data_IF_414897084187
#
_entry.id   IF_414897084187
#
_cell.length_a   1.000
_cell.length_b   1.000
_cell.length_c   1.000
_cell.angle_alpha   90.00
_cell.angle_beta   90.00
_cell.angle_gamma   90.00
#
_symmetry.space_group_name_H-M   'P 1'
#
loop_
_entity.id
_entity.type
_entity.pdbx_description
1 polymer ?
#
# COMPACT_ATOMS: atom_id res chain seq x y z
N UNK A 1 -24.92 -34.36 -14.47
CA UNK A 1 -24.35 -33.16 -13.28
C UNK A 1 -23.73 -32.06 -14.04
N UNK A 2 -24.50 -31.05 -14.78
CA UNK A 2 -23.70 -29.74 -15.75
C UNK A 2 -23.69 -28.44 -14.71
N UNK A 3 -22.53 -27.97 -14.92
CA UNK A 3 -22.43 -26.73 -14.50
C UNK A 3 -21.51 -26.71 -13.22
N UNK A 4 -20.56 -25.53 -13.07
CA UNK A 4 -20.23 -24.69 -13.89
C UNK A 4 -18.59 -23.93 -13.28
N UNK A 5 -17.52 -23.88 -14.03
CA UNK A 5 -17.51 -22.53 -14.29
C UNK A 5 -15.85 -22.23 -14.44
N UNK A 6 -14.88 -22.50 -14.96
CA UNK A 6 -13.48 -22.07 -15.37
C UNK A 6 -13.50 -20.10 -14.88
N UNK A 7 -12.66 -20.07 -13.54
CA UNK A 7 -12.58 -18.62 -13.81
C UNK A 7 -11.26 -18.21 -13.46
N UNK A 8 -10.06 -18.44 -14.06
CA UNK A 8 -9.12 -18.32 -14.02
C UNK A 8 -9.13 -16.50 -14.23
N UNK A 9 -8.73 -15.61 -13.29
CA UNK A 9 -8.41 -14.51 -13.13
C UNK A 9 -6.68 -14.21 -12.93
N UNK A 10 -5.65 -14.03 -13.62
CA UNK A 10 -4.05 -13.73 -13.34
C UNK A 10 -4.78 -12.21 -13.54
N UNK A 11 -4.29 -11.82 -12.33
CA UNK A 11 -3.73 -10.14 -12.25
C UNK A 11 -3.82 -9.95 -10.75
N UNK A 12 -1.90 -9.19 -10.37
CA UNK A 12 -0.99 -9.27 -11.36
C UNK A 12 0.45 -9.02 -10.63
N UNK A 13 1.46 -9.20 -11.21
CA UNK A 13 2.67 -8.77 -10.75
C UNK A 13 2.90 -8.45 -9.34
N UNK A 14 3.90 -9.02 -8.79
CA UNK A 14 4.14 -8.59 -7.79
C UNK A 14 4.44 -7.30 -6.85
N UNK A 15 3.62 -6.92 -6.06
CA UNK A 15 3.31 -5.52 -5.68
C UNK A 15 4.26 -4.94 -4.49
N UNK A 16 5.46 -4.94 -5.07
CA UNK A 16 6.79 -4.39 -4.46
C UNK A 16 5.98 -3.15 -3.15
N UNK A 17 6.87 -3.51 -2.19
CA UNK A 17 6.95 -2.34 -1.22
C UNK A 17 7.28 -1.07 -1.78
N UNK A 18 6.47 0.25 -1.37
CA UNK A 18 7.03 1.83 -2.11
C UNK A 18 7.40 2.48 -1.39
N UNK A 19 7.98 1.69 0.00
CA UNK A 19 8.40 2.70 0.94
C UNK A 19 9.64 3.89 0.80
N UNK A 20 10.14 3.72 -0.50
CA UNK A 20 11.54 4.54 -1.04
C UNK A 20 10.84 5.51 -1.84
N UNK A 21 9.44 5.33 -2.44
CA UNK A 21 8.79 6.43 -3.34
C UNK A 21 8.16 7.15 -2.27
N UNK A 22 8.06 7.43 -1.01
CA UNK A 22 7.32 7.75 -0.46
C UNK A 22 8.15 9.52 0.27
N UNK A 23 7.66 10.57 -0.08
CA UNK A 23 8.25 11.89 0.27
C UNK A 23 7.90 12.35 1.09
N UNK A 24 9.14 11.72 2.32
CA UNK A 24 8.59 12.05 4.07
C UNK A 24 9.02 13.33 4.36
N UNK A 25 9.62 14.31 3.60
CA UNK A 25 10.22 15.65 3.95
C UNK A 25 8.94 15.90 3.66
N UNK A 26 7.83 15.86 2.99
CA UNK A 26 6.40 16.41 3.36
C UNK A 26 5.17 15.85 3.58
N UNK A 27 5.36 14.59 4.12
CA UNK A 27 5.07 13.80 5.09
C UNK A 27 4.32 14.88 6.41
N UNK A 28 3.25 15.15 6.70
CA UNK A 28 2.35 15.94 7.61
C UNK A 28 1.15 15.36 8.30
N UNK A 29 1.16 15.41 9.82
CA UNK A 29 -0.50 15.33 10.36
C UNK A 29 -0.99 16.37 11.10
N UNK A 30 -2.57 15.34 10.93
CA UNK A 30 -2.92 16.80 11.89
C UNK A 30 -3.77 16.05 13.09
N UNK A 31 -4.34 16.46 14.18
CA UNK A 31 -4.33 16.28 15.43
C UNK A 31 -3.24 15.17 16.12
N UNK A 32 -1.84 15.34 16.18
CA UNK A 32 -0.91 14.54 16.46
C UNK A 32 -0.70 15.28 17.64
N UNK A 33 -0.52 14.48 18.90
CA UNK A 33 0.74 15.02 20.17
C UNK A 33 1.77 15.73 19.46
N UNK A 34 2.50 15.22 18.34
CA UNK A 34 3.67 15.69 17.21
C UNK A 34 3.72 15.41 16.43
N UNK A 35 3.17 16.87 15.47
CA UNK A 35 3.01 16.69 14.00
C UNK A 35 4.10 15.68 13.26
N UNK A 36 5.16 15.74 13.33
CA UNK A 36 6.45 14.89 12.58
C UNK A 36 6.56 13.71 12.98
N UNK A 37 5.65 13.09 14.23
CA UNK A 37 5.61 11.63 14.21
C UNK A 37 4.50 10.81 12.74
N UNK A 38 4.00 11.76 12.34
CA UNK A 38 3.11 11.18 10.48
C UNK A 38 4.30 10.39 10.02
N UNK A 39 5.57 11.14 9.72
CA UNK A 39 6.48 10.92 8.97
C UNK A 39 7.57 9.56 9.90
N UNK A 40 7.17 9.35 11.24
CA UNK A 40 8.08 7.97 11.85
C UNK A 40 6.90 6.82 11.83
N UNK A 41 6.07 7.05 11.38
CA UNK A 41 4.92 5.49 11.75
C UNK A 41 5.41 5.01 10.46
N UNK A 42 5.89 5.80 9.29
CA UNK A 42 6.30 5.07 7.60
C UNK A 42 7.63 4.64 7.87
N UNK A 43 7.61 3.63 8.04
CA UNK A 43 8.58 2.53 8.43
C UNK A 43 9.17 1.59 7.28
N UNK A 44 10.03 1.19 6.75
CA UNK A 44 10.50 -0.14 5.92
C UNK A 44 10.12 -1.62 6.53
N UNK A 45 9.76 -1.89 5.67
CA UNK A 45 8.96 -3.40 6.34
C UNK A 45 9.48 -4.48 7.62
N UNK A 46 11.20 -4.31 7.32
CA UNK A 46 12.03 -4.74 8.47
C UNK A 46 11.47 -4.02 10.16
N UNK A 47 11.56 -3.01 9.63
CA UNK A 47 11.02 -2.28 11.14
C UNK A 47 9.53 -1.83 11.70
N UNK A 48 8.56 -2.89 10.83
CA UNK A 48 7.09 -3.14 11.00
C UNK A 48 6.91 -3.41 12.91
N UNK A 49 7.72 -3.88 13.12
CA UNK A 49 7.10 -4.47 14.86
C UNK A 49 7.94 -3.50 15.88
N UNK A 50 8.66 -2.22 15.28
CA UNK A 50 9.17 -1.56 16.10
C UNK A 50 7.77 -0.56 16.32
N UNK A 51 7.75 -0.45 17.63
CA UNK A 51 6.52 0.49 18.25
C UNK A 51 7.08 1.63 19.10
N UNK A 52 8.68 1.85 18.93
CA UNK A 52 9.19 2.78 19.72
C UNK A 52 8.84 4.10 19.36
N UNK A 53 8.81 4.41 18.03
CA UNK A 53 7.71 5.54 17.49
C UNK A 53 6.57 5.27 16.94
N UNK A 54 5.82 5.91 17.00
CA UNK A 54 4.09 5.73 17.11
C UNK A 54 3.56 7.57 16.62
N UNK A 55 1.83 7.36 16.15
CA UNK A 55 1.07 8.77 15.85
C UNK A 55 0.50 8.36 16.87
N UNK A 56 -0.15 9.72 17.22
CA UNK A 56 -0.98 9.71 18.74
C UNK A 56 -1.16 10.98 18.83
N UNK A 57 -2.96 10.69 18.95
CA UNK A 57 -3.59 11.89 18.42
C UNK A 57 -4.16 12.65 20.12
N UNK A 58 -4.06 11.54 21.02
CA UNK A 58 -3.99 12.10 22.33
C UNK A 58 -5.33 12.69 23.13
N UNK A 59 -6.27 13.72 22.45
CA UNK A 59 -6.97 14.41 22.53
C UNK A 59 -8.67 14.04 22.12
N UNK A 60 -8.68 13.64 21.07
CA UNK A 60 -9.66 13.03 20.32
C UNK A 60 -9.35 11.64 19.40
N UNK A 61 -10.80 11.08 18.80
CA UNK A 61 -9.95 9.45 18.12
C UNK A 61 -9.61 10.07 16.67
N UNK A 62 -9.60 11.41 16.33
CA UNK A 62 -9.44 11.67 14.79
C UNK A 62 -8.50 12.35 14.64
N UNK A 63 -7.68 11.64 13.40
CA UNK A 63 -6.21 11.66 13.28
C UNK A 63 -6.23 11.59 11.46
N UNK A 64 -5.56 12.51 10.75
CA UNK A 64 -5.02 12.98 9.15
C UNK A 64 -3.93 12.69 9.14
N UNK A 65 -3.27 11.35 8.20
CA UNK A 65 -1.89 11.53 7.67
C UNK A 65 -1.97 11.95 6.39
N UNK A 66 -1.06 13.01 5.69
CA UNK A 66 -1.38 13.04 4.46
C UNK A 66 0.29 12.46 4.10
N UNK A 67 0.16 11.77 2.61
CA UNK A 67 1.59 10.90 2.09
C UNK A 67 1.80 11.42 0.90
N UNK A 68 2.59 12.15 0.89
CA UNK A 68 2.88 12.47 -0.60
C UNK A 68 3.82 11.87 -1.17
N UNK A 69 3.82 11.18 -2.60
CA UNK A 69 5.02 10.66 -3.33
C UNK A 69 5.69 11.26 -4.19
N UNK A 70 7.05 10.44 -4.30
CA UNK A 70 7.92 11.31 -4.83
C UNK A 70 7.76 11.25 -6.62
N UNK A 71 6.93 10.22 -6.87
CA UNK A 71 6.24 10.10 -8.20
C UNK A 71 4.88 9.54 -8.11
N UNK A 72 4.23 9.59 -9.60
CA UNK A 72 3.12 8.97 -9.27
C UNK A 72 2.64 7.31 -9.70
N UNK A 73 2.23 6.94 -8.45
CA UNK A 73 2.09 5.07 -8.20
C UNK A 73 1.05 4.82 -8.63
N UNK A 74 0.72 3.64 -8.97
CA UNK A 74 -0.66 2.80 -8.40
C UNK A 74 -0.07 2.13 -7.09
N UNK A 75 -0.98 2.69 -6.24
CA UNK A 75 -1.16 1.91 -4.58
C UNK A 75 -1.91 0.71 -5.09
N UNK A 76 -1.45 -0.29 -4.47
CA UNK A 76 -2.69 -1.48 -4.52
C UNK A 76 -2.94 -1.96 -2.95
N UNK A 77 -1.74 -1.57 -2.02
CA UNK A 77 -2.16 -1.94 -0.60
C UNK A 77 -1.84 -0.79 0.95
N UNK A 78 -2.58 -0.87 1.32
CA UNK A 78 -2.04 -0.16 2.60
C UNK A 78 -2.26 -1.09 4.08
N UNK A 79 -0.88 -1.04 4.61
CA UNK A 79 -0.35 -1.96 5.53
C UNK A 79 -0.45 -0.95 6.89
N UNK A 80 -1.12 -1.50 7.55
CA UNK A 80 -1.25 -0.64 9.30
C UNK A 80 -0.77 -1.73 10.21
N UNK A 81 -0.30 -0.75 11.49
CA UNK A 81 -0.01 -1.43 12.66
C UNK A 81 -1.00 -0.40 13.26
N UNK A 82 -1.93 -1.18 14.44
CA UNK A 82 -2.68 0.20 14.96
C UNK A 82 -2.48 -0.53 16.69
N UNK A 83 -3.22 0.75 17.43
CA UNK A 83 -2.98 0.68 18.90
C UNK A 83 -3.71 -0.59 19.12
N UNK A 84 -4.00 -0.84 20.35
CA UNK A 84 -4.74 -2.12 21.15
C UNK A 84 -5.80 -1.38 21.91
N UNK A 85 -6.98 -2.46 21.97
CA UNK A 85 -7.97 -1.80 22.98
C UNK A 85 -8.48 -0.52 22.74
N UNK A 86 -8.43 0.59 23.86
CA UNK A 86 -8.98 1.54 23.75
C UNK A 86 -8.19 2.67 22.59
N UNK A 87 -7.14 2.61 22.35
CA UNK A 87 -6.58 3.48 21.66
C UNK A 87 -6.67 3.24 20.13
N UNK A 88 -7.39 1.87 19.57
CA UNK A 88 -7.29 1.65 17.85
C UNK A 88 -8.39 1.88 17.26
N UNK A 89 -8.02 2.72 16.28
CA UNK A 89 -9.09 3.27 15.54
C UNK A 89 -9.98 2.14 14.50
N UNK A 90 -10.92 2.51 14.76
CA UNK A 90 -12.13 1.74 14.00
C UNK A 90 -12.27 1.45 12.46
N UNK A 91 -11.81 2.80 12.05
CA UNK A 91 -12.41 3.54 11.08
C UNK A 91 -11.41 3.85 10.12
N UNK A 92 -10.80 3.73 8.70
CA UNK A 92 -9.89 4.13 7.83
C UNK A 92 -10.70 4.72 6.75
N UNK A 93 -10.44 6.09 6.33
CA UNK A 93 -11.17 7.29 4.95
C UNK A 93 -9.76 7.37 4.32
N UNK A 94 -9.85 7.05 2.94
CA UNK A 94 -8.38 7.08 2.24
C UNK A 94 -9.07 7.72 1.18
N UNK A 95 -8.27 8.89 0.90
CA UNK A 95 -8.59 10.00 -0.08
C UNK A 95 -7.27 9.83 -1.12
N UNK A 96 -7.30 10.22 -1.94
CA UNK A 96 -6.15 10.48 -3.17
C UNK A 96 -6.07 11.61 -3.96
N UNK A 97 -5.09 12.25 -3.94
CA UNK A 97 -4.32 13.48 -4.41
C UNK A 97 -5.72 14.78 -3.72
N UNK A 98 -6.07 14.74 -2.27
CA UNK A 98 -6.16 16.05 -2.03
C UNK A 98 -5.28 17.05 -1.21
N UNK A 99 -5.82 17.89 -1.62
CA UNK A 99 -4.64 19.45 -1.11
C UNK A 99 -4.25 18.93 0.28
N UNK A 100 -2.71 19.20 0.03
CA UNK A 100 -1.82 19.52 1.52
C UNK A 100 -2.52 19.63 2.42
N UNK A 101 -3.34 21.01 2.30
CA UNK A 101 -4.30 21.80 3.19
C UNK A 101 -5.46 21.36 3.73
N UNK A 102 -5.85 20.12 3.10
CA UNK A 102 -7.19 19.69 3.50
C UNK A 102 -7.15 19.29 4.70
N UNK A 103 -8.59 19.65 5.84
CA UNK A 103 -8.77 19.67 7.50
C UNK A 103 -9.46 18.29 7.10
N UNK A 104 -10.07 18.49 8.49
CA UNK A 104 -11.41 17.58 8.81
C UNK A 104 -12.94 17.76 8.11
N UNK A 105 -13.48 19.13 8.05
CA UNK A 105 -14.38 19.56 7.48
C UNK A 105 -13.79 19.19 6.20
N UNK A 106 -13.04 19.28 5.17
CA UNK A 106 -12.80 19.54 3.63
C UNK A 106 -12.83 17.91 3.50
N UNK A 107 -12.36 17.33 4.44
CA UNK A 107 -12.60 15.56 3.92
C UNK A 107 -13.88 14.68 4.56
N UNK A 108 -14.74 15.62 5.43
CA UNK A 108 -15.66 15.22 5.81
C UNK A 108 -17.23 15.69 4.66
N UNK A 109 -16.88 16.27 3.88
CA UNK A 109 -17.62 16.83 2.89
C UNK A 109 -17.37 16.09 1.70
N UNK A 110 -16.49 15.86 1.42
CA UNK A 110 -15.93 14.84 0.33
C UNK A 110 -16.40 13.22 0.71
N UNK A 111 -16.60 12.56 -0.75
CA UNK A 111 -16.34 11.27 -0.69
C UNK A 111 -15.43 10.41 -0.76
N UNK A 112 -15.05 9.61 0.18
CA UNK A 112 -13.78 9.24 0.38
C UNK A 112 -13.72 8.05 -0.98
N UNK A 113 -12.15 7.74 -1.32
CA UNK A 113 -12.06 6.89 -1.96
C UNK A 113 -12.39 5.27 -1.84
N UNK A 114 -11.93 4.91 -0.83
CA UNK A 114 -11.95 3.95 0.29
C UNK A 114 -12.64 4.37 1.61
N UNK A 115 -13.59 3.45 2.31
CA UNK A 115 -13.71 3.45 3.47
C UNK A 115 -13.76 2.04 3.99
N UNK A 116 -13.12 2.02 4.86
CA UNK A 116 -13.04 0.74 5.59
C UNK A 116 -13.06 0.52 6.88
N UNK A 117 -13.54 -0.66 7.49
CA UNK A 117 -13.53 -0.59 8.72
C UNK A 117 -12.09 -1.60 9.10
N UNK A 118 -11.56 -1.28 10.25
CA UNK A 118 -10.13 -1.89 10.62
C UNK A 118 -10.65 -2.85 11.35
N UNK A 119 -9.07 -4.11 11.45
CA UNK A 119 -9.54 -4.82 11.97
C UNK A 119 -9.31 -4.52 13.77
N UNK A 120 -10.12 -5.15 14.79
CA UNK A 120 -9.38 -4.84 16.16
C UNK A 120 -8.80 -6.35 16.82
N UNK A 121 -7.73 -5.72 17.42
CA UNK A 121 -7.36 -7.07 18.41
C UNK A 121 -6.16 -7.61 17.51
N UNK A 122 -5.52 -7.26 16.03
CA UNK A 122 -4.53 -7.65 15.77
C UNK A 122 -3.20 -7.27 16.15
N UNK A 123 -2.40 -8.31 15.88
CA UNK A 123 -1.54 -8.01 17.23
C UNK A 123 -0.02 -7.65 16.37
N UNK A 124 -0.10 -7.95 14.95
CA UNK A 124 0.73 -7.78 13.64
C UNK A 124 0.35 -6.57 13.11
N UNK A 125 0.91 -6.90 11.67
CA UNK A 125 0.55 -5.44 10.68
C UNK A 125 -0.75 -5.98 9.66
N UNK A 126 -1.73 -5.57 9.61
CA UNK A 126 -3.14 -6.07 8.78
C UNK A 126 -2.63 -4.81 7.43
N UNK A 127 -2.88 -5.79 5.85
CA UNK A 127 -3.03 -5.56 5.28
C UNK A 127 -4.29 -5.10 4.58
N UNK A 128 -4.85 -4.06 3.39
CA UNK A 128 -5.49 -3.54 3.57
C UNK A 128 -5.85 -3.27 1.80
N UNK A 129 -6.26 -4.22 1.11
CA UNK A 129 -6.31 -3.88 -0.36
C UNK A 129 -6.74 -2.72 -0.52
N UNK A 130 -6.24 -2.25 -1.80
CA UNK A 130 -7.15 -0.36 -2.51
C UNK A 130 -7.53 -1.15 -3.68
N UNK A 131 -8.66 -1.74 -4.18
CA UNK A 131 -9.15 -2.26 -5.56
C UNK A 131 -9.70 -1.51 -6.55
N UNK A 132 -10.05 -0.01 -6.21
CA UNK A 132 -10.38 1.29 -6.94
C UNK A 132 -9.57 1.33 -8.13
N UNK A 133 -10.29 1.67 -9.31
CA UNK A 133 -9.37 2.15 -10.37
C UNK A 133 -8.75 3.12 -10.02
N UNK A 134 -8.93 4.32 -9.09
CA UNK A 134 -8.65 5.78 -8.84
C UNK A 134 -7.39 5.64 -8.35
N UNK A 135 -7.08 4.59 -7.46
CA UNK A 135 -5.89 4.19 -7.07
C UNK A 135 -4.51 3.86 -8.06
N UNK A 136 -4.82 3.72 -9.45
CA UNK A 136 -3.71 4.08 -10.36
C UNK A 136 -2.19 4.93 -10.64
N UNK A 137 -3.31 6.21 -10.46
CA UNK A 137 -2.90 7.72 -10.38
C UNK A 137 -2.60 8.34 -9.68
N UNK A 138 -1.88 7.85 -8.56
CA UNK A 138 -1.66 8.38 -7.12
C UNK A 138 -0.10 9.04 -6.74
N UNK A 139 -0.60 10.59 -6.90
CA UNK A 139 0.25 11.41 -6.22
C UNK A 139 0.26 11.75 -4.55
N UNK A 140 -0.92 11.41 -4.21
CA UNK A 140 -0.13 11.24 -2.46
C UNK A 140 -1.85 10.69 -1.67
N UNK A 141 -1.78 10.37 -1.08
CA UNK A 141 -2.54 9.75 -0.33
C UNK A 141 -3.60 10.84 0.97
N UNK A 142 -3.77 10.67 1.61
CA UNK A 142 -4.65 11.46 2.66
C UNK A 142 -5.11 9.80 3.76
N UNK A 143 -4.87 10.14 4.58
CA UNK A 143 -5.71 8.73 5.34
C UNK A 143 -6.84 9.43 6.43
N UNK A 144 -7.60 9.29 7.02
CA UNK A 144 -8.23 10.07 8.03
C UNK A 144 -8.43 9.17 8.93
N UNK A 145 -8.27 8.21 10.10
CA UNK A 145 -8.42 7.49 10.68
C UNK A 145 -9.37 7.77 11.98
N UNK A 146 -10.29 7.10 12.38
CA UNK A 146 -11.38 7.41 13.07
C UNK A 146 -11.91 6.38 13.93
N UNK A 147 -13.18 6.22 14.74
CA UNK A 147 -13.93 5.58 15.15
C UNK A 147 -12.50 4.77 16.11
N UNK A 148 -12.16 5.53 17.23
CA UNK A 148 -11.47 4.55 18.56
C UNK A 148 -12.51 4.17 19.43
N UNK A 149 -12.11 3.00 20.39
CA UNK A 149 -13.21 2.15 20.77
C UNK A 149 -13.60 3.30 22.03
N UNK A 150 -12.54 3.64 22.67
CA UNK A 150 -13.18 4.84 23.63
C UNK A 150 -13.59 6.41 23.59
N UNK A 151 -12.89 6.46 22.27
CA UNK A 151 -13.27 8.09 21.87
C UNK A 151 -12.05 9.01 21.84
N UNK A 152 -11.39 8.74 22.76
CA UNK A 152 -10.51 9.67 23.21
C UNK A 152 -9.13 10.06 22.90
N UNK A 153 -8.89 8.83 22.00
CA UNK A 153 -7.45 8.66 21.61
C UNK A 153 -7.03 7.79 20.17
N UNK A 154 -6.14 7.77 19.52
CA UNK A 154 -6.24 6.98 18.62
C UNK A 154 -4.48 6.78 18.32
N UNK A 155 -4.26 5.69 18.42
CA UNK A 155 -2.92 5.34 18.27
C UNK A 155 -2.49 4.73 16.37
N UNK A 156 -1.15 4.88 15.79
CA UNK A 156 -0.73 4.11 14.91
C UNK A 156 1.03 3.91 14.75
N UNK A 157 0.90 2.76 14.66
CA UNK A 157 2.80 2.43 15.17
C UNK A 157 3.66 1.83 13.57
N UNK A 158 2.92 1.68 12.36
CA UNK A 158 3.68 1.42 11.27
C UNK A 158 2.50 1.61 10.54
N UNK A 159 3.05 2.19 8.95
CA UNK A 159 2.50 2.60 7.55
C UNK A 159 3.36 1.66 6.85
N UNK A 160 2.68 1.37 6.13
CA UNK A 160 3.26 0.76 4.56
C UNK A 160 2.45 0.86 3.55
N UNK A 161 2.68 0.85 2.25
CA UNK A 161 2.27 1.00 1.11
C UNK A 161 3.08 0.09 0.03
N UNK A 162 1.95 -1.29 -0.78
CA UNK A 162 2.72 -1.74 -2.23
C UNK A 162 2.16 -1.03 -3.60
N UNK A 163 3.01 -1.26 -3.86
CA UNK A 163 2.30 -0.74 -4.84
C UNK A 163 3.34 -0.93 -6.31
N UNK A 164 3.25 -0.09 -7.70
CA UNK A 164 4.49 -0.23 -8.57
C UNK A 164 4.66 1.56 -8.78
N UNK A 165 5.65 1.68 -9.39
CA UNK A 165 5.68 3.07 -10.23
C UNK A 165 4.79 3.39 -11.64
N UNK A 166 4.55 3.73 -12.12
CA UNK A 166 3.17 4.40 -13.43
C UNK A 166 5.09 4.15 -14.62
N UNK A 167 6.22 4.02 -14.24
CA UNK A 167 7.25 3.85 -14.96
C UNK A 167 7.37 2.59 -15.42
N UNK A 168 7.36 1.58 -14.36
CA UNK A 168 7.79 0.58 -14.52
C UNK A 168 7.41 -0.17 -15.29
N UNK A 169 6.46 -0.08 -16.38
CA UNK A 169 5.54 -0.41 -17.88
C UNK A 169 6.80 -0.67 -18.77
N UNK A 170 8.09 0.50 -17.81
CA UNK A 170 9.01 0.61 -19.82
C UNK A 170 10.21 -0.98 -19.32
N UNK A 171 10.12 -1.30 -18.20
CA UNK A 171 11.26 -1.99 -17.94
C UNK A 171 11.09 -3.51 -18.41
N UNK A 172 9.65 -4.26 -18.62
CA UNK A 172 10.00 -5.71 -18.31
C UNK A 172 10.16 -5.54 -20.41
N UNK A 173 11.18 -5.21 -20.58
CA UNK A 173 11.35 -5.78 -22.53
C UNK A 173 12.66 -5.71 -22.46
N UNK A 174 13.16 -6.50 -21.59
CA UNK A 174 15.15 -7.08 -21.98
C UNK A 174 15.01 -8.27 -21.78
N UNK A 175 14.21 -9.17 -22.14
CA UNK A 175 14.60 -10.54 -22.65
C UNK A 175 16.17 -10.96 -22.50
N UNK A 176 15.94 -11.65 -21.23
CA UNK A 176 17.49 -12.93 -21.23
C UNK A 176 16.76 -14.05 -21.97
N UNK A 177 17.01 -14.45 -23.37
CA UNK A 177 17.13 -14.60 -23.70
C UNK A 177 18.48 -15.48 -24.05
N UNK A 178 18.15 -16.64 -23.68
CA UNK A 178 19.80 -17.45 -23.65
C UNK A 178 19.96 -18.45 -24.41
N UNK A 179 20.72 -17.96 -25.60
CA UNK A 179 20.57 -19.11 -26.99
C UNK A 179 20.77 -20.26 -26.21
N UNK A 180 20.38 -21.37 -25.76
CA UNK A 180 20.48 -22.70 -26.10
C UNK A 180 20.79 -22.72 -27.37
N UNK A 181 22.27 -23.36 -27.41
CA UNK A 181 22.46 -24.03 -28.75
C UNK A 181 22.93 -25.18 -29.18
N UNK A 182 22.28 -25.41 -30.45
CA UNK A 182 21.75 -26.34 -31.29
C UNK A 182 22.69 -27.92 -31.07
N UNK A 183 21.87 -29.07 -30.80
CA UNK A 183 22.31 -30.07 -31.72
C UNK A 183 21.60 -30.68 -32.33
N UNK A 184 21.30 -30.70 -33.51
CA UNK A 184 19.97 -30.86 -34.64
C UNK A 184 20.57 -32.35 -34.67
N UNK A 185 19.78 -33.58 -34.29
CA UNK A 185 19.45 -34.35 -35.11
C UNK A 185 20.13 -35.24 -36.60
N UNK A 186 20.78 -35.75 -36.64
CA UNK A 186 21.22 -36.43 -38.09
C UNK A 186 21.48 -38.12 -38.08
N UNK A 187 20.28 -39.28 -38.25
CA UNK A 187 20.51 -40.10 -38.66
C UNK A 187 21.55 -40.37 -40.13
N UNK A 188 22.41 -40.94 -40.06
CA UNK A 188 23.32 -41.37 -41.45
C UNK A 188 22.79 -42.76 -41.58
N UNK A 189 21.86 -42.71 -42.70
CA UNK A 189 21.64 -44.11 -43.07
C UNK A 189 23.02 -43.96 -44.08
N UNK A 190 23.50 -44.98 -44.78
CA UNK A 190 23.64 -45.50 -46.37
C UNK A 190 25.72 -45.42 -46.24
N UNK A 191 26.20 -46.31 -46.66
CA UNK A 191 26.96 -46.27 -47.40
C UNK A 191 27.17 -47.57 -48.27
N UNK A 192 27.17 -47.42 -49.50
CA UNK A 192 27.34 -48.73 -50.34
C UNK A 192 28.42 -48.17 -51.07
N UNK A 193 29.30 -49.36 -51.45
CA UNK A 193 30.47 -49.10 -52.64
C UNK A 193 31.17 -50.66 -52.12
N UNK A 194 31.63 -51.87 -53.13
CA UNK A 194 31.96 -52.69 -54.43
C UNK A 194 31.78 -53.55 -53.98
#
# INVERSE_FOLDING_TARGET
>A
MEGTGIASHLQGTDATNIYSLVDKANVHGLNLTVPEHARDVIKPWDQRDDVTKFADSNVDDQMILHIPFIENVRVRSVLVKLGRGDVAPRRLRVYINSPPSSDFSDLEDIKPHLDLALQEGEAGVTEYPLRAPAFTNTNSLTLFFTDSADGDQSRVYYLGFKGVTNAAKKEQGSEIQTPAANTGDADLGQIGFM
#
